data_IF_252778031709
#
_entry.id   IF_252778031709
#
_cell.length_a   1.000
_cell.length_b   1.000
_cell.length_c   1.000
_cell.angle_alpha   90.00
_cell.angle_beta   90.00
_cell.angle_gamma   90.00
#
_symmetry.space_group_name_H-M   'P 1'
#
loop_
_entity.id
_entity.type
_entity.pdbx_description
1 polymer ?
#
# COMPACT_ATOMS: atom_id res chain seq x y z
N UNK A 1 -25.10 -6.19 -18.70
CA UNK A 1 -25.84 -5.09 -18.00
C UNK A 1 -25.00 -4.17 -16.82
N UNK A 2 -23.92 -3.98 -16.71
CA UNK A 2 -23.35 -2.50 -16.59
C UNK A 2 -21.84 -2.42 -17.12
N UNK A 3 -22.47 -1.64 -18.66
CA UNK A 3 -20.63 -0.98 -19.38
C UNK A 3 -20.57 0.22 -19.00
N UNK A 4 -20.51 0.61 -18.08
CA UNK A 4 -20.03 2.31 -17.10
C UNK A 4 -18.92 2.45 -17.45
N UNK A 5 -18.82 3.05 -18.58
CA UNK A 5 -17.61 3.52 -19.67
C UNK A 5 -16.64 4.46 -18.42
N UNK A 6 -15.60 3.69 -17.90
CA UNK A 6 -14.70 4.43 -16.76
C UNK A 6 -14.05 5.64 -17.41
N UNK A 7 -14.22 6.56 -16.91
CA UNK A 7 -14.30 8.30 -17.63
C UNK A 7 -12.85 8.43 -17.42
N UNK A 8 -12.14 9.31 -17.44
CA UNK A 8 -10.71 10.23 -17.39
C UNK A 8 -10.95 10.48 -16.09
N UNK A 9 -12.21 10.89 -15.36
CA UNK A 9 -12.02 11.42 -14.23
C UNK A 9 -12.03 10.50 -13.00
N UNK A 10 -12.41 9.16 -13.50
CA UNK A 10 -12.38 7.78 -12.41
C UNK A 10 -11.21 7.76 -12.63
N UNK A 11 -10.07 7.29 -13.83
CA UNK A 11 -8.70 7.23 -13.40
C UNK A 11 -8.17 8.38 -12.58
N UNK A 12 -8.46 9.38 -12.97
CA UNK A 12 -7.91 10.58 -11.77
C UNK A 12 -7.90 10.54 -10.40
N UNK A 13 -8.94 10.00 -10.10
CA UNK A 13 -9.67 9.78 -8.64
C UNK A 13 -8.93 8.33 -8.53
N UNK A 14 -9.11 7.49 -9.11
CA UNK A 14 -8.04 6.65 -8.60
C UNK A 14 -6.94 6.25 -7.75
N UNK A 15 -5.90 7.75 -8.02
CA UNK A 15 -4.76 8.12 -7.90
C UNK A 15 -4.65 7.82 -6.82
N UNK A 16 -3.82 7.70 -5.47
CA UNK A 16 -3.49 8.51 -4.22
C UNK A 16 -2.80 9.71 -4.21
N UNK A 17 -3.52 10.72 -3.70
CA UNK A 17 -2.77 11.85 -3.45
C UNK A 17 -1.41 12.17 -2.68
N UNK A 18 -0.03 12.58 -3.57
CA UNK A 18 0.95 12.51 -3.29
C UNK A 18 1.36 13.36 -2.08
N UNK A 19 0.38 14.49 -2.24
CA UNK A 19 1.24 15.72 -2.23
C UNK A 19 0.61 16.34 -0.88
N UNK A 20 -0.35 15.70 -0.33
CA UNK A 20 -0.92 16.29 1.04
C UNK A 20 0.01 16.00 2.70
N UNK A 21 -0.80 16.54 3.53
CA UNK A 21 -0.27 16.56 4.52
C UNK A 21 -1.15 15.76 4.94
N UNK A 22 -0.70 14.71 6.41
CA UNK A 22 -1.21 13.58 6.65
C UNK A 22 -1.25 13.66 8.38
N UNK A 23 -1.95 14.00 9.57
CA UNK A 23 -2.56 13.87 10.41
C UNK A 23 -2.30 12.43 11.32
N UNK A 24 -1.38 12.13 11.38
CA UNK A 24 -1.40 10.21 12.24
C UNK A 24 -1.08 10.69 13.71
N UNK A 25 -2.29 9.73 14.54
CA UNK A 25 -2.06 9.48 16.02
C UNK A 25 -0.92 8.88 16.77
N UNK A 26 -0.51 9.38 17.60
CA UNK A 26 0.99 8.94 17.56
C UNK A 26 1.93 9.11 17.09
N UNK A 27 1.91 10.54 17.02
CA UNK A 27 3.75 11.07 15.88
C UNK A 27 4.05 11.50 16.94
N UNK A 28 5.36 11.23 16.96
CA UNK A 28 6.82 11.76 17.45
C UNK A 28 7.35 12.77 17.10
N UNK A 29 7.39 13.84 16.12
CA UNK A 29 7.85 14.92 15.66
C UNK A 29 7.53 14.62 13.88
N UNK A 30 8.13 15.57 13.03
CA UNK A 30 7.59 15.36 12.22
C UNK A 30 8.37 15.22 10.87
N UNK A 31 7.21 13.40 9.96
CA UNK A 31 7.93 13.02 9.52
C UNK A 31 7.78 13.65 7.73
N UNK A 32 8.83 13.64 6.78
CA UNK A 32 8.77 14.70 5.67
C UNK A 32 9.07 13.19 4.65
N UNK A 33 7.82 13.01 3.59
CA UNK A 33 8.40 12.16 2.47
C UNK A 33 8.24 12.57 1.26
N UNK A 34 9.64 12.80 0.21
CA UNK A 34 10.15 13.35 -0.79
C UNK A 34 10.17 12.41 -1.66
N UNK A 35 9.26 12.12 -3.06
CA UNK A 35 9.71 11.66 -3.74
C UNK A 35 10.60 12.30 -5.28
N UNK A 36 11.37 11.31 -5.49
CA UNK A 36 12.61 12.07 -6.66
C UNK A 36 11.73 11.97 -8.28
N UNK A 37 12.69 12.16 -9.24
CA UNK A 37 12.04 12.20 -10.47
C UNK A 37 11.64 10.81 -10.98
N UNK A 38 12.50 9.51 -10.36
CA UNK A 38 11.48 8.07 -10.37
C UNK A 38 10.69 7.66 -9.72
N UNK A 39 10.23 8.55 -8.73
CA UNK A 39 9.37 7.93 -7.52
C UNK A 39 9.52 7.19 -6.72
N UNK A 40 10.97 7.46 -6.31
CA UNK A 40 11.44 6.61 -5.26
C UNK A 40 11.01 8.05 -3.88
N UNK A 41 10.50 7.00 -2.69
CA UNK A 41 10.42 8.09 -1.82
C UNK A 41 11.86 7.89 -0.97
N UNK A 42 12.19 9.49 -0.39
CA UNK A 42 13.41 9.27 0.73
C UNK A 42 12.01 10.32 1.49
N UNK A 43 12.91 9.50 2.68
CA UNK A 43 11.77 9.80 4.24
C UNK A 43 12.95 10.28 5.01
N UNK A 44 12.43 11.66 5.79
CA UNK A 44 13.25 12.12 6.53
C UNK A 44 12.28 12.60 7.87
N UNK A 45 13.03 12.35 8.95
CA UNK A 45 12.31 12.00 10.27
C UNK A 45 12.90 12.55 11.50
N UNK A 46 11.93 12.79 12.42
CA UNK A 46 13.08 13.36 13.59
C UNK A 46 13.64 12.26 14.59
N UNK A 47 12.54 11.18 14.54
CA UNK A 47 12.44 10.38 15.39
C UNK A 47 12.75 9.01 14.90
N UNK A 48 13.36 7.62 15.07
CA UNK A 48 14.07 6.37 14.89
C UNK A 48 12.24 5.82 14.61
N UNK A 49 11.60 5.44 15.68
CA UNK A 49 10.58 5.14 15.70
C UNK A 49 9.55 6.14 14.09
N UNK A 50 9.82 7.13 14.17
CA UNK A 50 9.72 8.00 12.82
C UNK A 50 9.75 7.56 11.87
N UNK A 51 10.91 6.86 11.36
CA UNK A 51 11.93 6.54 10.10
C UNK A 51 11.35 5.31 9.89
N UNK A 52 10.92 4.27 10.48
CA UNK A 52 10.56 3.50 10.33
C UNK A 52 8.92 2.28 9.92
N UNK A 53 8.53 3.63 10.98
CA UNK A 53 6.55 3.01 10.90
C UNK A 53 6.03 3.73 9.94
N UNK A 54 6.40 5.14 9.74
CA UNK A 54 5.39 5.86 9.02
C UNK A 54 5.68 5.80 7.33
N UNK A 55 6.57 4.90 6.76
CA UNK A 55 7.05 4.76 5.65
C UNK A 55 6.01 3.73 5.25
N UNK A 56 5.93 3.21 6.76
CA UNK A 56 4.72 1.83 6.21
C UNK A 56 3.40 2.08 6.22
N UNK A 57 3.15 3.48 6.86
CA UNK A 57 1.40 3.69 6.57
C UNK A 57 0.88 4.70 5.51
N UNK A 58 2.32 5.35 4.97
CA UNK A 58 2.05 6.88 4.38
C UNK A 58 2.67 6.12 2.59
N UNK A 59 3.95 6.57 2.77
CA UNK A 59 4.46 5.83 0.96
C UNK A 59 4.14 4.46 0.53
N UNK A 60 4.33 3.84 1.48
CA UNK A 60 4.43 1.95 0.94
C UNK A 60 2.93 1.96 0.48
N UNK A 61 1.88 1.91 1.17
CA UNK A 61 0.88 1.84 0.62
C UNK A 61 0.28 2.20 -0.41
N UNK A 62 0.76 3.57 -0.77
CA UNK A 62 0.19 4.49 -2.18
C UNK A 62 1.04 3.86 -3.30
N UNK A 63 2.37 2.94 -3.41
CA UNK A 63 2.74 2.21 -4.43
C UNK A 63 2.54 0.65 -4.12
N UNK A 64 2.52 0.43 -3.43
CA UNK A 64 2.51 -1.30 -3.17
C UNK A 64 1.28 -1.80 -2.03
N UNK A 65 0.28 -0.91 -1.92
CA UNK A 65 -0.93 -1.75 -1.07
C UNK A 65 -1.40 -3.10 -1.71
N UNK A 66 -1.34 -3.40 -2.62
CA UNK A 66 -1.79 -4.80 -3.73
C UNK A 66 -0.82 -5.80 -2.87
N UNK A 67 0.48 -5.67 -3.07
CA UNK A 67 1.76 -6.61 -2.74
C UNK A 67 1.71 -6.92 -1.62
N UNK A 68 1.69 -5.89 -0.13
CA UNK A 68 1.44 -5.54 1.08
C UNK A 68 0.07 -6.56 1.16
N UNK A 69 -0.75 -6.13 1.05
CA UNK A 69 -2.42 -7.16 1.18
C UNK A 69 -2.26 -8.54 1.04
N UNK A 70 -1.16 -8.85 -0.56
CA UNK A 70 -1.42 -10.07 -0.94
C UNK A 70 -0.46 -11.05 0.03
N UNK A 71 0.71 -10.21 0.53
CA UNK A 71 1.82 -11.06 1.17
C UNK A 71 1.17 -11.03 2.80
N UNK A 72 0.12 -10.42 3.38
CA UNK A 72 -0.61 -10.61 4.46
C UNK A 72 -1.26 -11.37 4.44
N UNK A 73 -2.17 -11.51 3.23
CA UNK A 73 -3.33 -13.12 3.18
C UNK A 73 -2.55 -14.11 2.81
N UNK A 74 -1.18 -14.05 2.24
CA UNK A 74 -0.89 -15.71 1.80
C UNK A 74 -0.07 -15.76 3.48
N UNK A 75 0.62 -14.80 4.39
CA UNK A 75 1.11 -15.28 5.26
C UNK A 75 0.16 -15.68 6.34
N UNK A 76 -1.08 -15.27 6.03
CA UNK A 76 -2.02 -16.04 7.21
C UNK A 76 -3.14 -16.97 6.45
N UNK A 77 -2.73 -17.09 5.35
CA UNK A 77 -3.81 -18.81 4.83
C UNK A 77 -5.13 -18.28 4.61
N UNK A 78 -4.77 -16.72 3.99
CA UNK A 78 -6.76 -16.03 4.04
C UNK A 78 -6.08 -15.71 2.26
N UNK A 79 -5.65 -16.02 1.96
CA UNK A 79 -5.45 -15.63 0.55
C UNK A 79 -6.74 -15.98 -0.80
N UNK A 80 -7.09 -17.13 -0.11
CA UNK A 80 -8.47 -17.59 -0.75
C UNK A 80 -9.77 -17.04 -0.68
N UNK A 81 -9.63 -15.93 0.46
CA UNK A 81 -10.86 -14.92 0.43
C UNK A 81 -11.34 -14.12 -0.37
N UNK A 82 -9.73 -13.78 -0.89
CA UNK A 82 -9.33 -12.88 -1.96
C UNK A 82 -9.57 -13.13 -3.87
N UNK A 83 -8.60 -14.23 -3.89
CA UNK A 83 -8.99 -15.01 -5.00
C UNK A 83 -9.81 -15.90 -5.23
N UNK A 84 -10.57 -16.17 -4.68
CA UNK A 84 -11.66 -16.96 -4.54
C UNK A 84 -10.91 -18.83 -4.77
N UNK A 85 -11.62 -19.81 -4.00
CA UNK A 85 -11.28 -21.10 -3.97
C UNK A 85 -9.81 -21.75 -5.06
N UNK A 86 -9.45 -21.58 -6.09
CA UNK A 86 -8.66 -21.65 -7.06
C UNK A 86 -7.67 -21.54 -6.72
N UNK A 87 -7.25 -21.29 -5.59
CA UNK A 87 -5.64 -20.93 -4.78
C UNK A 87 -5.83 -22.13 -3.55
N UNK A 88 -6.36 -22.27 -3.22
CA UNK A 88 -6.59 -23.21 -1.99
C UNK A 88 -6.06 -24.53 -1.98
N UNK A 89 -5.82 -25.11 -3.16
CA UNK A 89 -4.94 -26.51 -3.60
C UNK A 89 -3.54 -26.25 -4.05
N UNK A 90 -3.11 -25.00 -4.45
CA UNK A 90 -1.61 -24.77 -4.78
C UNK A 90 -0.76 -25.27 -3.40
N UNK A 91 -0.43 -26.17 -3.05
CA UNK A 91 0.02 -26.75 -1.49
C UNK A 91 1.54 -27.69 -2.31
N UNK A 92 2.53 -27.05 -3.25
CA UNK A 92 3.50 -27.35 -3.66
C UNK A 92 3.80 -28.97 -3.00
N UNK A 93 3.88 -29.57 -3.92
CA UNK A 93 3.34 -31.44 -3.30
C UNK A 93 4.94 -31.81 -2.23
N UNK A 94 5.94 -31.10 -2.31
CA UNK A 94 7.00 -31.29 -2.27
C UNK A 94 7.40 -30.87 -1.30
N UNK A 95 7.21 -30.72 0.56
CA UNK A 95 8.13 -29.66 1.40
C UNK A 95 8.24 -30.86 2.47
#
# INVERSE_FOLDING_TARGET
>A
MISETITEQDLKSAIPDLKGTMRLKGLEGTVTVFRDTYGIPRIKSESEVGCFFRPRIRSLPQDRLWHMEYDRLRGSGRWSEAVGYQESHSRHPDA
#
